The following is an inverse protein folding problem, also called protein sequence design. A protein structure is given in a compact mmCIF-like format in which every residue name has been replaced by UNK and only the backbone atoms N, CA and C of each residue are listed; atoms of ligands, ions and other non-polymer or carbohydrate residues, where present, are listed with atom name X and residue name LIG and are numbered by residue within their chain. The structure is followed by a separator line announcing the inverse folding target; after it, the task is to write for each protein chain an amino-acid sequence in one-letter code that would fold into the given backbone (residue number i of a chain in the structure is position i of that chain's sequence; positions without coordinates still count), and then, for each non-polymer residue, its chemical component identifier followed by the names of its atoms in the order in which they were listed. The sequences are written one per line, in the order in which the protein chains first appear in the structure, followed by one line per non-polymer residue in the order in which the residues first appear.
data_IF_742911861048
#
_entry.id   IF_742911861048
#
_cell.length_a   1.000
_cell.length_b   1.000
_cell.length_c   1.000
_cell.angle_alpha   90.00
_cell.angle_beta   90.00
_cell.angle_gamma   90.00
#
_symmetry.space_group_name_H-M   'P 1'
#
loop_
_entity.id
_entity.type
_entity.pdbx_description
1 polymer ?
#
# COMPACT_ATOMS: atom_id res chain seq x y z
N UNK A 1 -59.36 44.92 -5.45
CA UNK A 1 -58.32 43.72 -5.24
C UNK A 1 -57.11 44.82 -4.78
N UNK A 2 -56.44 43.54 -3.27
CA UNK A 2 -55.52 44.00 -2.52
C UNK A 2 -54.32 42.88 -3.11
N UNK A 3 -53.32 43.28 -3.31
CA UNK A 3 -52.43 42.38 -3.90
C UNK A 3 -51.28 42.32 -2.68
N UNK A 4 -51.18 41.21 -1.70
CA UNK A 4 -49.59 41.35 -1.08
C UNK A 4 -48.88 40.83 -1.80
N UNK A 5 -47.50 41.55 -1.10
CA UNK A 5 -46.46 40.97 -0.30
C UNK A 5 -45.57 40.28 -1.33
N UNK A 6 -44.48 40.57 -1.87
CA UNK A 6 -43.43 39.36 -1.35
C UNK A 6 -41.60 39.94 -2.02
N UNK A 7 -41.38 40.36 -1.91
CA UNK A 7 -39.75 40.18 -0.82
C UNK A 7 -39.14 39.51 -2.34
N UNK A 8 -38.03 39.36 -2.75
CA UNK A 8 -37.05 38.47 -3.19
C UNK A 8 -35.34 39.90 -3.30
N UNK A 9 -34.45 40.00 -2.68
CA UNK A 9 -33.29 39.48 -3.47
C UNK A 9 -32.26 39.47 -2.51
N UNK A 10 -31.59 38.30 -2.38
CA UNK A 10 -29.75 38.22 -2.07
C UNK A 10 -29.41 37.90 -0.50
N UNK A 11 -29.40 36.86 -0.15
CA UNK A 11 -27.97 36.58 0.72
C UNK A 11 -27.04 35.33 -0.11
N UNK A 12 -25.94 35.54 -0.62
CA UNK A 12 -25.25 34.45 -0.85
C UNK A 12 -24.79 34.10 0.33
N UNK A 13 -24.81 32.73 0.47
CA UNK A 13 -23.56 31.88 0.79
C UNK A 13 -23.90 30.07 0.89
N UNK A 14 -24.03 29.52 -0.37
CA UNK A 14 -24.24 28.21 -0.08
C UNK A 14 -22.86 27.55 0.37
N UNK A 15 -23.37 26.95 1.60
CA UNK A 15 -22.12 26.19 2.57
C UNK A 15 -21.48 24.93 1.34
N UNK A 16 -20.18 25.25 1.22
CA UNK A 16 -19.23 24.25 1.16
C UNK A 16 -19.67 23.30 1.76
N UNK A 17 -19.96 21.67 0.98
CA UNK A 17 -19.88 20.35 2.11
C UNK A 17 -18.61 19.90 2.35
N UNK A 18 -18.04 19.57 3.48
CA UNK A 18 -16.90 18.87 3.86
C UNK A 18 -16.66 18.23 2.76
N UNK A 19 -15.16 18.13 2.00
CA UNK A 19 -14.36 17.91 1.38
C UNK A 19 -14.56 15.77 1.83
N UNK A 20 -15.10 14.96 1.07
CA UNK A 20 -15.75 13.58 1.36
C UNK A 20 -13.66 13.09 2.28
N UNK A 21 -13.89 12.57 2.79
CA UNK A 21 -13.09 11.74 3.27
C UNK A 21 -12.72 10.79 2.49
N UNK A 22 -11.53 10.35 1.68
CA UNK A 22 -11.40 9.20 0.93
C UNK A 22 -11.78 7.92 1.36
N UNK A 23 -13.22 7.33 0.90
CA UNK A 23 -13.37 5.47 0.76
C UNK A 23 -12.81 4.92 2.27
N UNK A 24 -13.85 4.97 3.22
CA UNK A 24 -13.66 4.12 4.07
C UNK A 24 -12.81 2.75 3.64
N UNK A 25 -11.53 2.63 4.53
CA UNK A 25 -10.63 2.01 4.72
C UNK A 25 -10.51 -0.02 4.24
N UNK A 26 -10.12 -0.27 3.83
CA UNK A 26 -10.18 -1.83 3.97
C UNK A 26 -8.93 -1.84 5.10
N UNK A 27 -8.97 -3.36 6.14
CA UNK A 27 -8.71 -3.55 7.24
C UNK A 27 -7.22 -3.33 7.07
N UNK A 28 -6.32 -2.44 7.90
CA UNK A 28 -5.06 -2.49 7.71
C UNK A 28 -4.46 -3.33 8.88
N UNK A 29 -3.66 -3.62 8.33
CA UNK A 29 -1.97 -4.95 9.29
C UNK A 29 -1.92 -3.54 10.51
N UNK A 30 -2.77 -3.93 11.95
CA UNK A 30 -2.34 -2.85 12.68
C UNK A 30 -0.79 -3.25 13.79
N UNK A 31 -0.06 -2.23 13.88
CA UNK A 31 0.90 -2.37 14.58
C UNK A 31 0.46 -3.33 15.78
N UNK A 32 1.40 -4.23 16.08
CA UNK A 32 0.91 -4.99 16.82
C UNK A 32 0.34 -6.72 16.56
N UNK A 33 -0.30 -6.94 15.17
CA UNK A 33 -0.55 -7.97 15.15
C UNK A 33 1.05 -8.76 14.58
N UNK A 34 0.01 -10.25 15.42
CA UNK A 34 1.33 -10.92 15.16
C UNK A 34 1.76 -11.38 13.66
N UNK A 35 2.86 -11.14 13.42
CA UNK A 35 2.99 -11.62 11.67
C UNK A 35 3.87 -12.57 11.14
N UNK A 36 3.94 -13.42 10.50
CA UNK A 36 5.04 -14.30 10.24
C UNK A 36 5.91 -13.74 9.16
N UNK A 37 6.95 -13.14 9.68
CA UNK A 37 7.99 -12.69 8.36
C UNK A 37 8.61 -13.26 7.63
N UNK A 38 8.84 -13.62 6.34
CA UNK A 38 9.91 -14.35 5.40
C UNK A 38 10.50 -13.14 4.79
N UNK A 39 11.80 -13.78 5.18
CA UNK A 39 12.58 -12.72 4.19
C UNK A 39 12.78 -13.67 1.97
N UNK A 40 12.14 -12.42 1.51
CA UNK A 40 11.51 -12.29 0.10
C UNK A 40 13.70 -12.15 -1.04
N UNK A 41 13.98 -11.26 -0.05
CA UNK A 41 14.78 -10.70 -1.13
C UNK A 41 15.81 -10.29 0.30
N UNK A 42 17.38 -9.66 -0.09
CA UNK A 42 18.26 -9.36 0.65
C UNK A 42 19.15 -9.19 0.01
N UNK A 43 20.04 -7.54 -0.39
CA UNK A 43 20.92 -7.27 -0.48
C UNK A 43 21.59 -6.57 0.33
N UNK A 44 22.74 -6.12 -0.23
CA UNK A 44 24.03 -5.43 1.29
C UNK A 44 23.17 -4.03 0.89
N UNK A 45 22.19 -3.38 0.11
CA UNK A 45 21.48 -2.02 0.30
C UNK A 45 20.27 -2.38 0.81
N UNK A 46 19.65 -3.58 0.75
CA UNK A 46 18.06 -3.17 1.44
C UNK A 46 17.57 -4.93 1.68
N UNK A 47 16.60 -5.13 2.49
CA UNK A 47 16.26 -6.18 2.29
C UNK A 47 14.36 -6.14 1.94
N UNK A 48 13.93 -7.19 1.36
CA UNK A 48 12.57 -7.28 1.04
C UNK A 48 11.97 -8.53 2.12
N UNK A 49 10.92 -8.10 2.55
CA UNK A 49 10.27 -9.43 3.75
C UNK A 49 8.62 -9.30 3.58
N UNK A 50 8.20 -10.52 3.67
CA UNK A 50 6.70 -10.84 3.27
C UNK A 50 5.91 -10.96 5.25
N UNK A 51 5.22 -9.94 5.44
CA UNK A 51 4.40 -10.44 6.52
C UNK A 51 3.40 -10.72 5.95
N UNK A 52 2.84 -11.98 6.61
CA UNK A 52 1.66 -12.65 6.62
C UNK A 52 0.98 -12.35 8.07
N UNK A 53 -0.14 -11.79 8.11
CA UNK A 53 -0.79 -11.86 9.73
C UNK A 53 -1.34 -13.83 10.02
N UNK A 54 -1.75 -13.78 11.18
CA UNK A 54 -2.66 -15.16 11.47
C UNK A 54 -3.48 -15.43 10.49
N UNK A 55 -4.60 -14.13 10.58
CA UNK A 55 -5.85 -14.13 9.20
C UNK A 55 -5.13 -13.82 8.32
N UNK A 56 -5.02 -14.93 7.29
CA UNK A 56 -4.27 -14.40 6.26
C UNK A 56 -4.64 -13.98 4.95
N UNK A 57 -5.96 -13.54 5.04
CA UNK A 57 -6.88 -12.77 3.87
C UNK A 57 -5.59 -11.52 3.53
N UNK A 58 -4.59 -10.92 3.83
CA UNK A 58 -3.91 -10.03 3.71
C UNK A 58 -2.44 -10.27 4.14
N UNK A 59 -1.84 -9.76 3.11
CA UNK A 59 -0.23 -9.49 3.06
C UNK A 59 0.03 -8.23 3.38
N UNK A 60 1.81 -8.05 3.51
CA UNK A 60 2.61 -6.78 4.04
C UNK A 60 3.77 -7.30 2.99
N UNK A 61 3.96 -6.35 2.03
CA UNK A 61 5.44 -6.35 1.49
C UNK A 61 6.11 -5.44 2.32
N UNK A 62 7.67 -5.44 2.61
CA UNK A 62 8.25 -4.65 3.63
C UNK A 62 9.67 -4.55 2.37
N UNK A 63 10.13 -3.22 2.10
CA UNK A 63 11.63 -3.37 2.25
C UNK A 63 12.15 -2.20 3.47
N UNK A 64 13.08 -2.69 3.37
CA UNK A 64 14.39 -2.21 4.86
C UNK A 64 15.01 -1.94 4.58
N UNK A 65 15.96 -0.58 4.22
CA UNK A 65 17.01 -0.23 4.16
C UNK A 65 18.44 -0.95 5.13
N UNK A 66 18.85 -1.37 4.34
CA UNK A 66 20.61 -1.52 5.37
C UNK A 66 21.56 -0.07 5.77
N UNK A 67 22.49 -0.37 6.27
CA UNK A 67 23.00 0.68 7.20
C UNK A 67 23.71 1.39 6.12
N UNK A 68 23.61 2.69 5.86
CA UNK A 68 24.23 3.47 4.86
C UNK A 68 23.55 3.77 3.99
N UNK A 69 22.37 3.06 3.56
CA UNK A 69 21.10 3.54 2.86
C UNK A 69 19.90 4.00 3.82
N UNK A 70 19.39 4.31 2.77
CA UNK A 70 18.07 5.29 2.79
C UNK A 70 16.42 4.56 2.06
N UNK A 71 15.52 4.61 2.29
CA UNK A 71 14.62 4.81 1.11
C UNK A 71 14.23 6.23 0.84
N UNK A 72 14.11 6.19 -0.86
CA UNK A 72 13.69 7.58 -1.47
C UNK A 72 12.15 7.98 -0.96
N UNK A 73 11.83 8.56 -0.48
CA UNK A 73 10.16 8.33 -0.45
C UNK A 73 9.70 9.31 -1.54
N UNK A 74 10.49 10.32 -2.09
CA UNK A 74 10.04 11.34 -3.04
C UNK A 74 10.36 10.78 -4.85
N UNK A 75 11.09 9.29 -4.83
CA UNK A 75 11.01 8.69 -5.81
C UNK A 75 9.23 8.02 -6.37
N UNK A 76 9.13 7.97 -7.62
CA UNK A 76 7.71 6.80 -7.35
C UNK A 76 7.96 5.82 -7.33
N UNK A 77 7.53 5.08 -6.32
CA UNK A 77 7.23 3.62 -6.18
C UNK A 77 6.18 3.26 -6.58
N UNK A 78 6.57 1.70 -7.46
CA UNK A 78 5.61 1.03 -8.01
C UNK A 78 5.47 -0.50 -7.34
N UNK A 79 4.40 -1.07 -7.07
CA UNK A 79 4.55 -2.53 -6.65
C UNK A 79 3.66 -3.05 -7.16
N UNK A 80 3.79 -4.26 -8.30
CA UNK A 80 2.47 -4.73 -8.42
C UNK A 80 2.71 -6.23 -8.59
N UNK A 81 1.64 -6.88 -7.73
CA UNK A 81 1.63 -8.33 -7.59
C UNK A 81 0.26 -8.99 -8.39
N UNK A 82 0.49 -10.12 -9.06
CA UNK A 82 0.15 -11.10 -10.07
C UNK A 82 -0.37 -12.23 -9.24
N UNK A 83 -1.81 -11.91 -9.04
CA UNK A 83 -2.26 -12.67 -7.98
C UNK A 83 -1.67 -14.60 -9.00
N UNK A 84 -1.81 -15.48 -8.16
CA UNK A 84 -2.11 -17.18 -8.82
C UNK A 84 -3.65 -17.43 -9.38
N UNK A 85 -3.46 -18.18 -9.81
CA UNK A 85 -4.75 -18.52 -10.58
C UNK A 85 -5.95 -18.91 -9.65
N UNK A 86 -7.10 -18.43 -9.87
CA UNK A 86 -8.39 -18.83 -8.70
C UNK A 86 -8.62 -17.48 -7.33
N UNK A 87 -7.10 -16.23 -7.51
CA UNK A 87 -7.16 -15.58 -6.14
C UNK A 87 -7.04 -14.24 -7.22
N UNK A 88 -7.76 -13.18 -6.21
CA UNK A 88 -7.79 -11.94 -7.16
C UNK A 88 -7.26 -11.02 -5.91
N UNK A 89 -6.47 -9.41 -6.05
CA UNK A 89 -6.02 -8.86 -5.05
C UNK A 89 -7.17 -7.37 -5.55
N UNK A 90 -7.58 -6.94 -3.87
CA UNK A 90 -8.58 -5.99 -3.82
C UNK A 90 -7.71 -4.65 -4.85
N UNK A 91 -6.30 -4.96 -4.76
CA UNK A 91 -5.41 -3.43 -5.60
C UNK A 91 -4.32 -4.26 -5.89
N UNK A 92 -4.45 -4.76 -7.01
CA UNK A 92 -2.88 -5.35 -7.05
C UNK A 92 -1.89 -4.65 -7.51
N UNK A 93 -2.22 -3.59 -7.89
CA UNK A 93 -0.78 -2.53 -8.25
C UNK A 93 -0.91 -1.30 -7.26
N UNK A 94 0.04 -0.88 -6.59
CA UNK A 94 0.07 -0.41 -5.26
C UNK A 94 1.29 0.54 -5.63
N UNK A 95 1.15 2.37 -5.32
CA UNK A 95 2.08 3.29 -5.65
C UNK A 95 2.78 3.58 -4.11
N UNK A 96 3.76 4.46 -4.50
CA UNK A 96 3.76 5.41 -2.95
C UNK A 96 3.00 5.98 -2.15
N UNK A 97 1.27 6.48 -2.72
CA UNK A 97 0.27 7.08 -2.28
C UNK A 97 -0.60 5.67 -1.39
N UNK A 98 -0.33 4.68 -1.91
CA UNK A 98 -0.78 3.57 -1.03
C UNK A 98 0.03 2.75 0.03
N UNK A 99 1.08 3.43 0.17
CA UNK A 99 2.24 2.50 0.95
C UNK A 99 1.11 2.73 2.94
N UNK A 100 1.52 1.92 3.03
CA UNK A 100 1.21 2.05 4.98
C UNK A 100 2.67 2.56 5.76
N UNK A 101 3.37 2.69 5.18
CA UNK A 101 4.31 3.75 5.65
C UNK A 101 5.27 3.74 4.31
N UNK A 102 6.33 5.12 4.10
CA UNK A 102 7.02 5.89 3.05
C UNK A 102 7.79 6.62 3.58
N UNK A 103 9.08 6.27 4.05
CA UNK A 103 9.61 7.15 4.70
C UNK A 103 11.74 6.73 4.40
N UNK A 104 12.29 7.26 5.04
CA UNK A 104 13.88 7.12 4.80
C UNK A 104 14.25 5.75 5.19
N UNK A 105 13.11 5.37 6.38
CA UNK A 105 13.84 3.88 6.90
C UNK A 105 12.79 2.67 6.82
N UNK A 106 11.64 2.40 6.21
CA UNK A 106 11.16 1.47 5.53
C UNK A 106 10.03 2.07 4.22
N UNK A 107 9.86 0.98 3.70
CA UNK A 107 8.45 1.25 2.78
C UNK A 107 7.84 0.18 2.69
N UNK A 108 6.66 0.26 2.93
CA UNK A 108 5.88 -1.11 3.70
C UNK A 108 4.16 -0.81 2.68
N UNK A 109 3.91 -1.67 2.21
CA UNK A 109 2.38 -1.87 1.23
C UNK A 109 1.08 -2.99 1.92
N UNK A 110 0.47 -3.08 2.05
CA UNK A 110 -0.46 -4.29 2.39
C UNK A 110 -1.27 -4.46 1.18
N UNK A 111 -1.48 -5.72 1.05
CA UNK A 111 -2.19 -6.18 -0.33
C UNK A 111 -3.11 -7.00 0.44
N UNK A 112 -4.68 -7.20 0.44
CA UNK A 112 -6.03 -7.44 0.39
C UNK A 112 -6.45 -8.60 -0.80
N UNK A 113 -6.53 -9.93 -0.13
CA UNK A 113 -6.90 -11.29 -1.24
C UNK A 113 -8.05 -10.95 -1.19
N UNK A 114 -8.96 -10.47 -2.19
CA UNK A 114 -10.21 -10.19 -2.46
C UNK A 114 -11.07 -11.74 -1.89
N UNK A 115 -10.62 -12.90 -3.55
CA UNK A 115 -10.74 -13.76 -2.95
C UNK A 115 -9.65 -14.63 -3.37
N UNK A 116 -9.60 -16.14 -2.68
CA UNK A 116 -8.50 -16.67 -2.98
C UNK A 116 -9.46 -18.14 -2.74
N UNK A 117 -8.76 -19.25 -2.97
CA UNK A 117 -8.76 -20.31 -2.22
C UNK A 117 -7.83 -20.63 -0.68
N UNK A 118 -8.22 -21.56 -0.25
CA UNK A 118 -7.56 -22.00 0.91
C UNK A 118 -6.29 -22.43 0.50
N UNK A 119 -4.90 -22.47 0.90
CA UNK A 119 -3.95 -23.50 0.86
C UNK A 119 -2.18 -22.75 0.40
N UNK A 120 -1.56 -23.44 -0.22
CA UNK A 120 -0.40 -22.64 -0.69
C UNK A 120 -0.91 -22.13 -1.76
N UNK A 121 -0.16 -20.83 -1.97
CA UNK A 121 -0.77 -19.76 -3.28
C UNK A 121 0.75 -18.91 -4.01
N UNK A 122 1.00 -19.17 -5.21
CA UNK A 122 2.31 -19.08 -5.40
C UNK A 122 1.64 -17.40 -6.31
N UNK A 123 3.00 -16.14 -5.46
CA UNK A 123 2.14 -15.17 -6.48
C UNK A 123 3.36 -14.48 -6.53
N UNK A 124 3.37 -14.00 -8.08
CA UNK A 124 4.72 -12.77 -8.66
C UNK A 124 4.57 -11.43 -8.29
N UNK A 125 5.67 -11.09 -7.71
CA UNK A 125 5.76 -9.27 -7.56
C UNK A 125 6.76 -8.91 -7.95
N UNK A 126 6.48 -7.20 -9.08
CA UNK A 126 7.63 -6.73 -9.54
C UNK A 126 7.25 -5.32 -8.71
N UNK A 127 8.17 -5.04 -8.20
CA UNK A 127 8.59 -3.80 -7.10
C UNK A 127 9.64 -2.79 -7.88
N UNK A 128 9.01 -1.69 -7.89
CA UNK A 128 10.11 -0.44 -8.23
C UNK A 128 10.11 0.25 -7.44
N UNK A 129 11.34 1.01 -6.77
CA UNK A 129 11.74 1.97 -5.86
C UNK A 129 13.12 2.39 -5.97
N UNK A 130 13.60 3.28 -5.03
CA UNK A 130 14.89 3.84 -5.03
C UNK A 130 15.63 3.64 -3.61
N UNK A 131 16.44 3.55 -3.70
CA UNK A 131 17.43 3.67 -1.88
C UNK A 131 18.72 4.71 -2.09
N UNK A 132 18.84 5.50 -1.34
CA UNK A 132 20.33 6.36 -1.42
C UNK A 132 20.86 6.02 -0.46
N UNK A 133 22.12 6.57 -1.00
CA UNK A 133 23.02 6.79 0.29
C UNK A 133 22.89 8.44 0.46
N UNK A 134 23.83 8.81 1.41
CA UNK A 134 24.11 10.59 1.32
C UNK A 134 23.96 10.94 0.27
N UNK A 135 24.91 10.35 -0.70
CA UNK A 135 25.44 10.91 -1.98
C UNK A 135 25.09 11.22 -2.83
N UNK A 136 24.33 9.41 -3.17
CA UNK A 136 23.62 8.94 -4.62
C UNK A 136 22.31 8.16 -4.33
N UNK A 137 21.41 8.04 -4.97
CA UNK A 137 20.06 7.24 -5.34
C UNK A 137 20.50 6.16 -6.53
N UNK A 138 20.02 5.24 -6.23
CA UNK A 138 19.77 3.94 -7.08
C UNK A 138 18.16 3.60 -7.20
N UNK A 139 17.71 3.81 -8.71
CA UNK A 139 16.29 2.91 -8.99
C UNK A 139 16.92 1.37 -8.66
N UNK A 140 15.08 0.94 -8.35
CA UNK A 140 15.71 -1.06 -7.57
C UNK A 140 14.31 -1.48 -8.59
N UNK A 141 14.86 -2.32 -9.35
CA UNK A 141 13.85 -3.38 -10.08
C UNK A 141 13.56 -4.78 -9.36
N UNK A 142 13.00 -5.13 -8.56
CA UNK A 142 12.56 -6.55 -8.07
C UNK A 142 11.54 -7.20 -8.35
N UNK A 143 12.14 -8.31 -9.29
CA UNK A 143 11.28 -9.42 -8.62
C UNK A 143 11.11 -10.37 -7.86
N UNK A 144 10.46 -10.63 -6.93
CA UNK A 144 9.75 -11.33 -6.14
C UNK A 144 8.74 -12.61 -6.05
N UNK A 145 8.71 -13.83 -6.04
CA UNK A 145 7.84 -14.87 -5.14
C UNK A 145 7.88 -14.86 -4.25
N UNK A 146 6.10 -15.01 -4.10
CA UNK A 146 5.29 -14.79 -2.65
C UNK A 146 4.55 -15.71 -2.36
N UNK A 147 5.01 -16.93 -1.23
CA UNK A 147 4.60 -18.13 -1.21
C UNK A 147 3.54 -17.75 -0.20
N UNK A 148 2.29 -18.14 -0.51
CA UNK A 148 1.39 -17.33 1.06
C UNK A 148 0.52 -18.42 1.13
N UNK A 149 0.51 -18.94 2.22
CA UNK A 149 -0.90 -20.02 3.24
C UNK A 149 -1.74 -19.15 3.32
N UNK A 150 -3.18 -19.47 2.53
CA UNK A 150 -4.00 -18.81 2.62
C UNK A 150 -5.18 -20.03 3.55
N UNK A 151 -5.43 -19.71 4.68
CA UNK A 151 -6.61 -20.17 5.84
C UNK A 151 -7.78 -20.06 5.45
#
# INVERSE_FOLDING_TARGET
MRWSILVLLVACSKSAPPSGEPAETAPRIKAGIAVTETTLSETTEYKVALGVPETSTMFQLTVTPKQGWKINPDYPSRLAVTPAAGCALSKPTQRGADALQLDATRASWQFDLATCAAGMQQLAGDMRFAVCTEKTCVEKKEKIAIALDVK
#
